data_IF_498053778473
#
_entry.id   IF_498053778473
#
_cell.length_a   1.000
_cell.length_b   1.000
_cell.length_c   1.000
_cell.angle_alpha   90.00
_cell.angle_beta   90.00
_cell.angle_gamma   90.00
#
_symmetry.space_group_name_H-M   'P 1'
#
loop_
_entity.id
_entity.type
_entity.pdbx_description
1 polymer ?
#
# COMPACT_ATOMS: atom_id res chain seq x y z
N UNK A 1 1.26 38.33 -15.62
CA UNK A 1 1.57 37.07 -15.45
C UNK A 1 1.82 36.06 -16.50
N UNK A 2 2.92 35.25 -16.52
CA UNK A 2 2.95 34.70 -17.84
C UNK A 2 2.08 33.57 -18.05
N UNK A 3 1.44 33.49 -19.44
CA UNK A 3 0.52 32.57 -19.67
C UNK A 3 1.26 31.08 -19.48
N UNK A 4 0.09 30.59 -18.71
CA UNK A 4 0.64 29.02 -18.55
C UNK A 4 1.64 27.88 -17.25
N UNK A 5 1.80 29.04 -16.15
CA UNK A 5 1.62 28.16 -15.08
C UNK A 5 0.55 28.61 -14.17
N UNK A 6 0.38 27.15 -13.56
CA UNK A 6 -0.50 27.49 -12.66
C UNK A 6 -0.23 27.87 -11.78
N UNK A 7 -1.37 29.02 -11.33
CA UNK A 7 -1.31 29.64 -9.96
C UNK A 7 -0.87 28.93 -8.94
N UNK A 8 -1.15 29.74 -7.87
CA UNK A 8 -0.64 28.93 -6.67
C UNK A 8 -2.70 28.23 -6.40
N UNK A 9 -2.80 27.62 -5.37
CA UNK A 9 -4.47 26.82 -5.20
C UNK A 9 -4.90 28.15 -4.33
N UNK A 10 -5.79 28.01 -5.00
CA UNK A 10 -7.04 28.80 -4.43
C UNK A 10 -7.73 28.56 -3.04
N UNK A 11 -7.61 27.28 -2.32
CA UNK A 11 -7.71 26.62 -1.46
C UNK A 11 -6.10 26.61 -0.18
N UNK A 12 -6.78 27.67 1.18
CA UNK A 12 -5.67 27.97 2.13
C UNK A 12 -6.08 27.11 2.77
N UNK A 13 -4.88 26.01 3.19
CA UNK A 13 -4.96 25.17 4.20
C UNK A 13 -4.10 25.80 5.94
N UNK A 14 -4.82 25.73 7.00
CA UNK A 14 -4.32 26.27 8.10
C UNK A 14 -4.19 25.19 8.70
N UNK A 15 -3.21 24.44 9.99
CA UNK A 15 -3.25 24.06 11.07
C UNK A 15 -2.84 24.74 11.95
N UNK A 16 -3.85 24.23 13.14
CA UNK A 16 -3.90 24.64 14.62
C UNK A 16 -4.29 23.58 15.19
N UNK A 17 -3.71 23.56 17.17
CA UNK A 17 -4.27 22.95 18.27
C UNK A 17 -3.79 21.56 17.54
N UNK A 18 -2.23 21.79 17.62
CA UNK A 18 -1.87 20.08 17.49
C UNK A 18 -1.73 19.40 18.84
N UNK A 19 -2.15 18.35 19.14
CA UNK A 19 -1.81 17.12 20.38
C UNK A 19 -1.15 16.43 20.07
N UNK A 20 0.03 16.01 20.60
CA UNK A 20 0.64 15.11 20.68
C UNK A 20 0.57 14.10 21.93
N UNK A 21 0.23 12.80 21.51
CA UNK A 21 -0.27 12.21 22.77
C UNK A 21 1.05 11.18 23.01
N UNK A 22 1.78 10.94 22.40
CA UNK A 22 2.17 9.41 22.43
C UNK A 22 3.05 9.23 21.62
N UNK A 23 4.83 8.52 21.91
CA UNK A 23 5.70 8.38 21.06
C UNK A 23 5.26 6.94 20.80
N UNK A 24 5.13 5.77 19.98
CA UNK A 24 4.96 4.47 19.74
C UNK A 24 6.37 4.16 19.19
N UNK A 25 7.41 4.18 19.88
CA UNK A 25 8.89 3.57 19.71
C UNK A 25 9.42 2.16 19.61
N UNK A 26 8.22 1.52 20.86
CA UNK A 26 8.26 -0.33 21.06
C UNK A 26 7.29 -1.10 20.74
N UNK A 27 7.56 -2.22 20.33
CA UNK A 27 6.07 -3.25 20.63
C UNK A 27 6.56 -4.13 21.22
N UNK A 28 5.49 -4.92 21.44
CA UNK A 28 6.06 -6.28 22.45
C UNK A 28 6.25 -7.65 20.96
N UNK A 29 7.47 -8.09 21.20
CA UNK A 29 7.69 -9.33 20.52
C UNK A 29 6.64 -10.76 20.61
N UNK A 30 7.25 -11.14 20.10
CA UNK A 30 6.01 -12.78 20.50
C UNK A 30 7.38 -13.04 21.53
N UNK A 31 8.28 -12.88 22.20
CA UNK A 31 8.92 -13.16 23.31
C UNK A 31 8.24 -12.32 23.99
N UNK A 32 7.58 -11.41 24.37
CA UNK A 32 7.00 -10.55 24.85
C UNK A 32 7.89 -10.05 25.46
N UNK A 33 8.94 -9.56 24.71
CA UNK A 33 10.09 -7.85 24.86
C UNK A 33 9.54 -7.24 24.42
N UNK A 34 9.95 -5.21 24.85
CA UNK A 34 9.91 -4.75 24.07
C UNK A 34 10.60 -4.40 23.33
N UNK A 35 10.56 -4.48 21.58
CA UNK A 35 11.48 -4.27 21.03
C UNK A 35 11.04 -2.93 20.09
N UNK A 36 12.17 -2.17 19.30
CA UNK A 36 12.09 -1.15 18.79
C UNK A 36 10.45 -1.21 17.14
N UNK A 37 9.88 -0.57 16.81
CA UNK A 37 8.85 -0.82 15.81
C UNK A 37 9.83 -1.31 14.38
N UNK A 38 10.64 -1.12 14.19
CA UNK A 38 11.38 -1.49 12.90
C UNK A 38 12.59 -2.47 13.48
N UNK A 39 12.25 -3.25 14.60
CA UNK A 39 13.05 -4.48 14.99
C UNK A 39 12.53 -5.60 13.78
N UNK A 40 13.67 -6.69 13.63
CA UNK A 40 13.08 -7.72 12.58
C UNK A 40 12.23 -8.60 13.86
N UNK A 41 12.40 -8.62 14.77
CA UNK A 41 11.50 -9.29 16.10
C UNK A 41 10.45 -8.71 16.05
N UNK A 42 9.96 -7.55 15.82
CA UNK A 42 8.74 -6.56 15.60
C UNK A 42 7.65 -7.42 15.11
N UNK A 43 6.32 -7.33 15.52
CA UNK A 43 5.11 -8.20 15.25
C UNK A 43 4.89 -7.17 13.36
N UNK A 44 5.31 -5.48 13.54
CA UNK A 44 5.37 -4.62 11.99
C UNK A 44 6.76 -5.00 11.66
N UNK A 45 7.57 -5.79 11.91
CA UNK A 45 8.80 -5.65 10.92
C UNK A 45 8.59 -5.98 9.33
N UNK A 46 7.67 -6.26 9.11
CA UNK A 46 7.41 -6.61 7.49
C UNK A 46 6.96 -4.87 6.91
N UNK A 47 5.85 -4.08 7.29
CA UNK A 47 5.69 -2.32 6.67
C UNK A 47 6.73 -1.85 7.61
N UNK A 48 7.24 -2.02 8.94
CA UNK A 48 8.01 -0.83 9.48
C UNK A 48 9.29 -1.19 9.27
N UNK A 49 9.83 -2.24 7.92
CA UNK A 49 11.13 -2.50 7.38
C UNK A 49 11.82 -1.11 7.27
N UNK A 50 11.54 0.21 6.84
CA UNK A 50 12.95 1.18 6.79
C UNK A 50 12.57 1.83 8.09
N UNK A 51 11.85 1.82 8.74
CA UNK A 51 11.69 2.10 10.44
C UNK A 51 12.99 1.70 11.23
N UNK A 52 13.43 1.08 10.52
CA UNK A 52 14.85 -0.06 10.97
C UNK A 52 16.02 1.28 11.36
N UNK A 53 16.45 1.44 12.31
CA UNK A 53 18.02 1.87 12.70
C UNK A 53 18.94 0.84 11.86
N UNK A 54 19.27 1.82 10.50
CA UNK A 54 20.25 1.86 10.11
C UNK A 54 21.19 3.03 10.83
N UNK A 55 22.29 2.50 10.80
CA UNK A 55 23.89 3.71 10.69
C UNK A 55 23.79 4.61 12.30
N UNK A 56 22.62 4.37 13.28
CA UNK A 56 22.78 5.27 14.57
C UNK A 56 21.54 6.49 14.39
N UNK A 57 20.94 6.24 12.96
CA UNK A 57 19.68 7.60 12.91
C UNK A 57 18.34 6.50 12.97
N UNK A 58 17.19 7.39 14.31
CA UNK A 58 16.14 6.78 14.64
C UNK A 58 15.57 6.77 13.31
N UNK A 59 14.58 6.31 12.52
CA UNK A 59 13.75 6.54 11.63
C UNK A 59 12.52 7.11 12.34
N UNK A 60 12.43 8.39 11.89
CA UNK A 60 12.36 10.00 12.73
C UNK A 60 11.19 10.33 13.15
N UNK A 61 9.93 9.66 13.16
CA UNK A 61 8.73 9.98 14.03
C UNK A 61 7.51 8.94 14.10
N UNK A 62 7.63 8.74 15.30
CA UNK A 62 6.78 7.69 15.55
C UNK A 62 5.45 8.68 16.32
N UNK A 63 4.47 8.66 16.11
CA UNK A 63 3.61 9.22 17.28
C UNK A 63 1.78 9.08 16.70
N UNK A 64 1.55 8.04 17.70
CA UNK A 64 -0.32 7.85 17.76
C UNK A 64 -1.09 9.24 18.64
N UNK A 65 -2.15 8.64 17.89
CA UNK A 65 -3.12 10.10 18.74
C UNK A 65 -2.36 11.35 18.65
N UNK A 66 -1.66 12.07 17.16
CA UNK A 66 -2.03 13.24 17.13
C UNK A 66 -3.18 13.77 16.79
N UNK A 67 -3.78 14.76 17.41
CA UNK A 67 -4.90 15.37 17.01
C UNK A 67 -4.36 17.19 16.75
N UNK A 68 -4.66 17.46 15.31
CA UNK A 68 -5.30 18.30 14.82
C UNK A 68 -6.32 19.19 14.29
N UNK A 69 -6.21 20.31 14.24
CA UNK A 69 -7.56 21.20 13.54
C UNK A 69 -6.74 21.71 12.10
N UNK A 70 -7.70 21.29 11.04
CA UNK A 70 -7.48 21.72 9.48
C UNK A 70 -8.41 22.90 9.42
N UNK A 71 -8.09 23.82 9.17
CA UNK A 71 -8.92 25.18 8.58
C UNK A 71 -8.72 25.90 7.36
N UNK A 72 -9.80 25.66 6.18
CA UNK A 72 -9.76 25.77 5.28
C UNK A 72 -10.42 27.18 4.35
N UNK A 73 -9.84 27.74 3.77
CA UNK A 73 -10.49 28.91 3.13
C UNK A 73 -10.60 28.88 1.66
N UNK A 74 -11.55 28.57 1.05
CA UNK A 74 -11.22 29.10 -0.29
C UNK A 74 -12.66 29.53 -1.22
N UNK A 75 -12.26 29.98 -2.08
CA UNK A 75 -13.63 30.47 -3.00
C UNK A 75 -14.67 30.26 -2.89
N UNK A 76 -16.28 30.90 -3.08
CA UNK A 76 -17.11 30.41 -3.43
C UNK A 76 -17.64 29.94 -4.67
N UNK A 77 -16.33 30.81 -5.63
CA UNK A 77 -16.87 30.58 -7.01
C UNK A 77 -15.36 30.82 -7.53
N UNK A 78 -15.02 29.58 -8.73
CA UNK A 78 -13.96 30.18 -9.31
C UNK A 78 -13.86 30.77 -10.24
N UNK A 79 -13.14 31.55 -11.49
CA UNK A 79 -13.14 31.75 -12.57
C UNK A 79 -13.77 30.96 -13.80
N UNK A 80 -13.73 31.71 -14.81
CA UNK A 80 -13.68 30.58 -15.97
C UNK A 80 -12.51 30.12 -16.94
N UNK A 81 -12.06 28.73 -16.56
CA UNK A 81 -13.62 27.61 -16.87
C UNK A 81 -14.06 26.65 -16.21
N UNK A 82 -13.90 27.12 -15.00
CA UNK A 82 -14.30 26.38 -13.36
C UNK A 82 -15.36 26.65 -12.59
N UNK A 83 -15.93 27.59 -13.64
CA UNK A 83 -17.02 28.58 -12.47
C UNK A 83 -18.48 28.07 -12.73
N UNK A 84 -18.57 26.90 -12.81
CA UNK A 84 -19.41 25.71 -13.13
C UNK A 84 -19.14 24.75 -11.78
N UNK A 85 -18.25 24.85 -11.16
CA UNK A 85 -17.32 23.87 -10.26
C UNK A 85 -17.84 24.02 -9.05
N UNK A 86 -18.37 23.70 -8.12
CA UNK A 86 -18.82 23.38 -6.94
C UNK A 86 -17.51 22.80 -5.66
N UNK A 87 -16.73 24.20 -5.24
CA UNK A 87 -15.66 24.47 -5.12
C UNK A 87 -15.90 23.42 -3.36
N UNK A 88 -16.66 23.59 -2.88
CA UNK A 88 -16.83 23.07 -1.21
C UNK A 88 -17.25 21.45 -1.84
N UNK A 89 -17.72 20.80 -2.38
CA UNK A 89 -18.41 19.54 -2.78
C UNK A 89 -16.63 18.84 -2.77
N UNK A 90 -16.17 19.79 -4.02
CA UNK A 90 -14.25 19.07 -4.55
C UNK A 90 -13.98 19.08 -2.99
N UNK A 91 -13.79 20.37 -2.75
CA UNK A 91 -13.20 20.00 -1.05
C UNK A 91 -13.20 19.34 0.03
N UNK A 92 -14.91 19.07 -0.29
CA UNK A 92 -15.51 17.71 0.60
C UNK A 92 -15.25 16.12 0.45
N UNK A 93 -14.82 15.96 -0.93
CA UNK A 93 -14.97 14.77 -1.75
C UNK A 93 -13.44 14.56 -1.54
N UNK A 94 -12.72 15.32 -1.53
CA UNK A 94 -10.64 15.63 -1.38
C UNK A 94 -10.94 15.18 -0.06
N UNK A 95 -11.22 15.70 1.09
CA UNK A 95 -10.74 15.59 2.39
C UNK A 95 -11.88 14.05 2.85
N UNK A 96 -12.49 14.00 2.59
CA UNK A 96 -12.99 12.21 3.06
C UNK A 96 -12.29 11.16 1.92
N UNK A 97 -12.02 10.99 0.65
CA UNK A 97 -11.19 10.28 -0.07
C UNK A 97 -9.63 10.43 0.73
N UNK A 98 -9.35 11.83 1.35
CA UNK A 98 -7.86 11.65 2.46
C UNK A 98 -8.40 11.02 3.25
N UNK A 99 -9.22 10.98 4.22
CA UNK A 99 -9.33 10.34 5.70
C UNK A 99 -9.45 8.97 5.32
N UNK A 100 -10.03 8.45 4.05
CA UNK A 100 -10.44 7.02 4.00
C UNK A 100 -9.72 6.34 3.27
N UNK A 101 -9.32 6.56 2.35
CA UNK A 101 -7.63 5.79 1.58
C UNK A 101 -6.41 6.45 1.68
N UNK A 102 -6.48 7.37 1.88
CA UNK A 102 -4.78 8.39 2.66
C UNK A 102 -4.10 8.46 3.62
N UNK A 103 -3.55 9.41 3.86
CA UNK A 103 -2.95 9.56 5.55
C UNK A 103 -2.04 10.68 5.18
N UNK A 104 -1.03 10.70 6.67
CA UNK A 104 -0.12 11.38 6.68
C UNK A 104 1.51 10.91 7.03
N UNK A 105 2.55 11.30 5.86
CA UNK A 105 3.76 11.27 6.17
C UNK A 105 4.23 9.76 5.19
N UNK A 106 5.27 9.28 5.46
CA UNK A 106 5.84 7.78 4.66
C UNK A 106 4.66 6.64 4.78
N UNK A 107 4.32 6.17 3.43
CA UNK A 107 3.98 4.72 3.57
C UNK A 107 2.61 4.66 3.98
N UNK A 108 1.97 5.71 3.47
CA UNK A 108 0.37 5.63 3.76
C UNK A 108 -0.43 4.41 3.00
N UNK A 109 0.14 4.10 1.44
CA UNK A 109 -0.68 2.81 0.84
C UNK A 109 -0.54 1.67 1.75
N UNK A 110 0.24 1.77 3.15
CA UNK A 110 0.66 0.47 3.81
C UNK A 110 0.10 0.74 5.20
N UNK A 111 -0.89 1.89 5.61
CA UNK A 111 -1.60 2.04 6.78
C UNK A 111 -0.88 2.86 7.66
N UNK A 112 0.64 3.29 7.48
CA UNK A 112 1.03 4.54 8.15
C UNK A 112 0.27 6.02 8.11
N UNK A 113 -0.18 6.81 9.43
CA UNK A 113 -0.26 8.05 9.35
C UNK A 113 -1.82 8.23 8.91
N UNK A 114 -2.88 7.13 8.81
CA UNK A 114 -4.03 6.79 8.80
C UNK A 114 -4.95 7.66 9.66
N UNK A 115 -5.86 8.78 9.14
CA UNK A 115 -6.85 9.72 10.12
C UNK A 115 -8.32 9.33 10.41
N UNK A 116 -8.65 9.73 11.30
CA UNK A 116 -10.00 9.54 11.63
C UNK A 116 -10.69 11.19 11.78
N UNK A 117 -11.98 11.73 11.31
CA UNK A 117 -12.15 12.92 11.08
C UNK A 117 -13.48 12.80 12.39
N UNK A 118 -13.11 13.43 13.86
CA UNK A 118 -13.65 13.52 14.83
C UNK A 118 -14.60 14.70 14.98
N UNK A 119 -14.35 15.80 14.31
CA UNK A 119 -15.40 17.10 14.56
C UNK A 119 -15.45 17.88 13.24
N UNK A 120 -16.29 18.71 12.71
CA UNK A 120 -16.82 19.60 11.67
C UNK A 120 -17.48 20.86 12.43
N UNK A 121 -16.61 21.94 12.33
CA UNK A 121 -17.22 23.37 12.72
C UNK A 121 -17.80 23.01 14.46
N UNK A 122 -17.26 22.78 14.93
CA UNK A 122 -17.64 21.77 16.85
C UNK A 122 -18.48 20.70 16.69
N UNK A 123 -19.22 20.06 15.36
CA UNK A 123 -20.22 19.32 15.65
C UNK A 123 -19.23 18.12 15.15
N UNK A 124 -19.38 17.08 16.16
CA UNK A 124 -18.77 15.40 16.19
C UNK A 124 -19.64 14.97 15.11
N UNK A 125 -18.41 14.49 14.54
CA UNK A 125 -18.98 12.81 13.57
C UNK A 125 -18.91 11.74 13.47
N UNK A 126 -19.92 11.42 14.17
CA UNK A 126 -19.89 9.62 14.11
C UNK A 126 -19.12 9.01 13.11
N UNK A 127 -18.44 7.87 13.37
CA UNK A 127 -17.62 7.10 12.44
C UNK A 127 -19.41 5.83 11.89
N UNK A 128 -18.87 5.45 10.86
CA UNK A 128 -19.80 4.11 10.61
C UNK A 128 -19.86 2.80 12.00
N UNK A 129 -20.57 2.07 11.95
CA UNK A 129 -20.34 0.92 12.55
C UNK A 129 -19.89 0.18 11.96
N UNK A 130 -19.01 -1.00 12.49
CA UNK A 130 -18.18 -2.13 11.91
C UNK A 130 -18.82 -2.61 10.85
N UNK A 131 -20.01 -3.46 11.22
CA UNK A 131 -21.01 -4.11 10.06
C UNK A 131 -21.53 -2.94 9.11
N UNK A 132 -21.07 -1.73 8.46
CA UNK A 132 -22.23 -0.78 7.97
C UNK A 132 -20.81 0.09 7.07
N UNK A 133 -18.98 -0.60 7.26
CA UNK A 133 -18.57 -0.01 6.70
C UNK A 133 -18.26 0.03 5.19
N UNK A 134 -18.43 -0.58 4.83
CA UNK A 134 -18.40 -1.66 3.61
C UNK A 134 -19.41 -0.91 2.80
N UNK A 135 -21.29 -0.60 3.19
CA UNK A 135 -22.15 -0.07 2.99
C UNK A 135 -21.96 1.31 2.83
N UNK A 136 -21.56 2.16 3.98
CA UNK A 136 -20.62 3.20 3.93
C UNK A 136 -19.72 3.69 2.73
N UNK A 137 -18.75 3.43 2.51
CA UNK A 137 -17.78 3.40 1.58
C UNK A 137 -18.37 3.60 0.11
N UNK A 138 -19.43 2.31 0.04
CA UNK A 138 -19.66 2.43 -1.21
C UNK A 138 -21.04 4.01 -1.39
N UNK A 139 -21.29 4.32 -0.58
CA UNK A 139 -22.51 5.47 -0.94
C UNK A 139 -21.51 6.13 -1.02
N UNK A 140 -20.47 6.56 0.37
CA UNK A 140 -19.79 8.21 -0.09
C UNK A 140 -18.86 7.88 -1.65
N UNK A 141 -18.54 6.62 -2.23
CA UNK A 141 -17.55 6.81 -3.59
C UNK A 141 -19.20 6.85 -4.61
N UNK A 142 -20.04 6.51 -4.46
CA UNK A 142 -20.92 7.34 -5.13
C UNK A 142 -21.62 8.54 -5.34
N UNK A 143 -21.18 9.13 -3.87
CA UNK A 143 -21.50 10.69 -3.69
C UNK A 143 -20.54 12.06 -4.20
N UNK A 144 -19.42 11.52 -3.74
CA UNK A 144 -18.04 11.60 -4.44
C UNK A 144 -16.92 12.05 -5.52
N UNK A 145 -17.55 10.43 -5.65
CA UNK A 145 -16.71 9.94 -7.12
C UNK A 145 -17.33 10.34 -8.12
N UNK A 146 -17.31 10.83 -9.19
CA UNK A 146 -17.86 11.52 -10.38
C UNK A 146 -17.56 9.92 -11.29
N UNK A 147 -18.64 9.84 -12.27
CA UNK A 147 -18.08 8.97 -13.29
C UNK A 147 -17.48 9.45 -14.36
N UNK A 148 -16.69 9.38 -15.19
CA UNK A 148 -15.51 10.11 -16.06
C UNK A 148 -14.62 9.61 -16.69
N UNK A 149 -13.91 9.75 -17.45
CA UNK A 149 -12.51 9.43 -17.93
C UNK A 149 -11.19 10.02 -17.28
N UNK A 150 -10.57 9.47 -17.12
CA UNK A 150 -9.39 9.61 -16.37
C UNK A 150 -8.33 9.66 -17.35
N UNK A 151 -7.04 10.42 -17.03
CA UNK A 151 -6.33 10.06 -18.13
C UNK A 151 -5.61 8.88 -17.89
N UNK A 152 -5.14 8.67 -18.61
CA UNK A 152 -4.45 7.25 -19.03
C UNK A 152 -2.79 6.93 -18.22
N UNK A 153 -2.87 5.73 -17.61
CA UNK A 153 -1.78 5.87 -16.68
C UNK A 153 -1.72 6.60 -15.54
N UNK A 154 -3.16 7.30 -14.65
CA UNK A 154 -3.53 8.29 -14.24
C UNK A 154 -3.70 7.53 -12.65
N UNK A 155 -3.29 7.04 -11.80
CA UNK A 155 -3.99 6.02 -10.67
C UNK A 155 -5.11 6.87 -9.79
N UNK A 156 -6.14 6.33 -9.94
CA UNK A 156 -7.53 7.09 -9.79
C UNK A 156 -8.59 5.64 -8.78
N UNK A 157 -9.71 6.91 -8.03
CA UNK A 157 -10.43 6.36 -7.33
C UNK A 157 -11.97 6.22 -8.98
N UNK A 158 -12.41 5.05 -8.82
CA UNK A 158 -13.75 4.93 -9.70
C UNK A 158 -14.83 5.08 -8.40
N UNK A 159 -16.17 5.41 -8.93
CA UNK A 159 -17.38 4.83 -8.49
C UNK A 159 -17.35 3.52 -7.99
N UNK A 160 -16.99 2.44 -8.59
CA UNK A 160 -17.19 1.61 -8.39
C UNK A 160 -16.21 0.75 -8.31
N UNK A 161 -15.05 1.25 -7.71
CA UNK A 161 -13.88 0.80 -6.92
C UNK A 161 -13.50 -0.60 -6.02
N UNK A 162 -12.76 -1.04 -6.00
CA UNK A 162 -12.58 -2.76 -5.95
C UNK A 162 -11.76 -2.31 -4.66
N UNK A 163 -12.68 -2.71 -3.47
CA UNK A 163 -12.48 -2.74 -2.30
C UNK A 163 -12.59 -4.09 -1.34
N UNK A 164 -12.08 -4.59 -0.34
CA UNK A 164 -12.47 -5.32 1.39
C UNK A 164 -12.36 -4.68 1.99
N UNK A 165 -13.15 -4.71 2.92
CA UNK A 165 -13.11 -4.71 4.33
C UNK A 165 -13.19 -6.28 5.23
N UNK A 166 -11.82 -6.50 5.80
CA UNK A 166 -11.27 -7.18 6.85
C UNK A 166 -11.76 -6.87 8.45
N UNK A 167 -12.92 -7.50 8.55
CA UNK A 167 -13.49 -7.92 10.16
C UNK A 167 -13.55 -9.63 10.21
N UNK A 168 -13.57 -10.06 11.07
CA UNK A 168 -13.76 -11.27 12.03
C UNK A 168 -14.98 -11.62 11.42
N UNK A 169 -15.99 -10.77 12.00
CA UNK A 169 -17.22 -10.63 12.19
C UNK A 169 -17.67 -9.35 11.69
N UNK A 170 -18.99 -8.89 10.88
CA UNK A 170 -19.49 -7.44 10.23
C UNK A 170 -20.14 -6.98 11.78
N UNK A 171 -19.60 -7.72 12.78
CA UNK A 171 -20.06 -6.94 14.35
C UNK A 171 -18.74 -6.25 15.07
N UNK A 172 -17.60 -6.84 14.63
CA UNK A 172 -16.39 -6.72 16.15
C UNK A 172 -15.55 -5.27 15.24
N UNK A 173 -15.55 -4.44 15.72
CA UNK A 173 -14.73 -3.26 16.04
C UNK A 173 -13.20 -3.52 16.94
N UNK A 174 -11.79 -3.22 16.62
CA UNK A 174 -10.83 -4.04 17.06
C UNK A 174 -10.17 -2.65 17.19
N UNK A 175 -8.70 -2.70 18.61
CA UNK A 175 -7.87 -1.56 18.41
C UNK A 175 -7.24 -1.56 16.56
N UNK A 176 -7.15 -0.55 16.47
CA UNK A 176 -6.61 0.37 14.80
C UNK A 176 -5.45 -0.59 14.60
N UNK A 177 -4.51 -0.96 15.77
CA UNK A 177 -3.41 -1.51 15.47
C UNK A 177 -3.78 -2.65 15.31
N UNK A 178 -4.81 -3.78 15.87
CA UNK A 178 -4.82 -4.94 15.52
C UNK A 178 -5.82 -5.25 14.12
N UNK A 179 -6.44 -4.13 13.51
CA UNK A 179 -7.05 -4.52 12.48
C UNK A 179 -6.02 -4.35 11.16
N UNK A 180 -4.94 -3.78 11.32
CA UNK A 180 -3.77 -3.14 10.65
C UNK A 180 -2.85 -4.83 10.55
N UNK A 181 -2.69 -5.15 11.94
CA UNK A 181 -1.71 -5.91 11.84
C UNK A 181 -2.17 -7.17 11.01
N UNK A 182 -3.86 -7.53 11.22
CA UNK A 182 -3.79 -8.91 10.18
C UNK A 182 -4.14 -8.25 9.06
N UNK A 183 -4.15 -7.04 8.33
CA UNK A 183 -4.45 -7.10 7.04
C UNK A 183 -3.05 -6.86 6.65
N UNK A 184 -2.02 -6.33 7.04
CA UNK A 184 -0.65 -6.79 6.67
C UNK A 184 0.16 -8.12 6.50
N UNK A 185 -0.29 -8.43 7.64
CA UNK A 185 0.25 -10.18 8.04
C UNK A 185 -0.95 -10.92 6.65
N UNK A 186 -2.02 -10.86 6.03
CA UNK A 186 -2.72 -11.30 4.71
C UNK A 186 -1.25 -11.17 3.94
N UNK A 187 -0.86 -9.71 3.55
CA UNK A 187 -0.38 -9.33 2.31
C UNK A 187 0.78 -10.35 2.60
N UNK A 188 1.62 -9.98 4.00
CA UNK A 188 2.94 -10.69 3.81
C UNK A 188 3.00 -12.56 3.39
N UNK A 189 1.59 -12.77 4.12
CA UNK A 189 2.01 -14.21 4.08
C UNK A 189 1.29 -14.52 2.12
N UNK A 190 0.80 -13.85 1.90
CA UNK A 190 0.62 -13.90 0.05
C UNK A 190 1.78 -13.94 -0.90
N UNK A 191 2.45 -12.36 -0.49
CA UNK A 191 4.03 -11.92 -1.17
C UNK A 191 5.31 -12.75 -0.55
N UNK A 192 4.78 -14.03 0.56
CA UNK A 192 6.30 -14.64 1.25
C UNK A 192 5.72 -16.01 1.36
N UNK A 193 4.64 -16.67 0.19
CA UNK A 193 4.40 -18.05 0.33
C UNK A 193 5.60 -18.88 -0.02
N UNK A 194 5.54 -19.87 0.55
CA UNK A 194 6.51 -20.96 0.57
C UNK A 194 5.79 -22.38 0.98
N UNK A 195 6.63 -22.88 0.72
CA UNK A 195 5.95 -24.75 0.70
C UNK A 195 6.36 -25.66 1.46
N UNK A 196 7.19 -24.47 2.91
CA UNK A 196 7.50 -25.43 4.16
C UNK A 196 8.00 -24.07 4.95
N UNK A 197 6.55 -23.48 5.18
CA UNK A 197 6.49 -22.13 6.24
C UNK A 197 7.55 -21.12 5.94
N UNK A 198 8.35 -20.65 6.94
CA UNK A 198 9.71 -19.54 6.71
C UNK A 198 10.56 -20.00 5.47
N UNK A 199 10.49 -21.46 6.16
CA UNK A 199 12.13 -22.02 5.74
C UNK A 199 12.33 -23.04 4.48
N UNK A 200 10.80 -23.02 3.54
CA UNK A 200 10.70 -23.53 2.11
C UNK A 200 10.76 -22.56 1.38
N UNK A 201 11.23 -23.11 -0.04
CA UNK A 201 11.21 -22.71 -1.52
C UNK A 201 10.32 -21.21 -1.31
N UNK A 202 10.48 -20.41 -2.07
CA UNK A 202 9.54 -19.20 -2.45
C UNK A 202 8.34 -20.29 -3.53
N UNK A 203 6.84 -20.10 -3.64
CA UNK A 203 5.88 -19.83 -4.23
C UNK A 203 5.66 -19.28 -5.50
N UNK A 204 6.74 -18.25 -5.81
CA UNK A 204 6.73 -17.21 -6.74
C UNK A 204 7.84 -17.54 -7.25
N UNK A 205 7.71 -17.52 -9.00
CA UNK A 205 8.78 -17.76 -9.68
C UNK A 205 10.23 -17.01 -9.49
N UNK A 206 10.59 -15.82 -8.99
CA UNK A 206 11.28 -15.03 -9.49
C UNK A 206 12.39 -15.43 -8.94
N UNK A 207 12.80 -15.92 -7.75
CA UNK A 207 14.13 -16.43 -7.19
C UNK A 207 14.36 -17.29 -7.86
N UNK A 208 13.95 -18.42 -9.07
CA UNK A 208 13.99 -19.18 -9.76
C UNK A 208 14.86 -18.59 -10.96
N UNK A 209 13.87 -17.52 -11.21
CA UNK A 209 14.44 -17.10 -12.63
C UNK A 209 15.60 -16.02 -12.35
N UNK A 210 15.70 -15.49 -11.34
CA UNK A 210 17.17 -14.99 -11.13
C UNK A 210 18.28 -15.93 -11.07
N UNK A 211 17.80 -16.49 -10.56
CA UNK A 211 18.77 -17.58 -10.02
C UNK A 211 19.48 -18.18 -12.23
N UNK A 212 18.30 -18.63 -12.64
CA UNK A 212 18.69 -19.11 -14.38
C UNK A 212 19.39 -17.68 -14.74
N UNK A 213 19.18 -16.43 -15.03
CA UNK A 213 19.43 -15.37 -15.14
C UNK A 213 21.15 -14.87 -15.19
N UNK A 214 20.93 -14.76 -13.75
CA UNK A 214 22.42 -14.81 -13.16
C UNK A 214 23.48 -15.88 -13.26
N UNK A 215 22.81 -17.38 -13.54
CA UNK A 215 23.41 -18.56 -13.87
C UNK A 215 24.38 -19.10 -12.29
N UNK A 216 23.99 -18.59 -11.10
CA UNK A 216 24.17 -19.04 -9.59
C UNK A 216 23.41 -19.69 -9.07
N UNK A 217 23.51 -20.70 -8.42
CA UNK A 217 22.34 -21.03 -7.22
C UNK A 217 23.31 -21.54 -6.27
N UNK A 218 22.58 -21.82 -4.43
CA UNK A 218 23.29 -22.42 -3.45
C UNK A 218 22.98 -24.04 -3.55
N UNK A 219 23.25 -25.42 -3.72
CA UNK A 219 23.65 -26.24 -3.93
C UNK A 219 22.41 -27.22 -4.64
N UNK A 220 20.78 -27.27 -3.41
CA UNK A 220 19.74 -28.09 -4.10
C UNK A 220 18.87 -27.02 -4.66
N UNK A 221 18.71 -26.01 -4.79
CA UNK A 221 18.39 -24.60 -5.01
C UNK A 221 18.02 -24.23 -6.37
N UNK A 222 19.17 -25.45 -7.60
CA UNK A 222 18.80 -25.29 -8.83
C UNK A 222 17.24 -24.88 -9.34
N UNK A 223 16.82 -23.99 -10.10
CA UNK A 223 15.75 -23.47 -10.80
C UNK A 223 14.58 -24.66 -10.87
N UNK A 224 13.30 -24.62 -10.53
CA UNK A 224 12.50 -25.64 -10.41
C UNK A 224 11.24 -24.82 -11.22
N UNK A 225 10.70 -23.95 -11.08
CA UNK A 225 10.02 -23.15 -11.44
C UNK A 225 9.65 -22.68 -12.92
N UNK A 226 8.56 -23.41 -13.53
CA UNK A 226 8.39 -23.19 -14.78
C UNK A 226 8.55 -21.70 -15.26
N UNK A 227 7.37 -21.02 -15.01
CA UNK A 227 7.47 -19.48 -15.29
C UNK A 227 8.88 -18.71 -14.92
N UNK A 228 8.74 -18.18 -16.11
CA UNK A 228 10.17 -17.13 -16.11
C UNK A 228 9.56 -15.51 -15.87
N UNK A 229 8.91 -15.31 -15.23
CA UNK A 229 8.68 -13.97 -14.94
C UNK A 229 8.46 -13.05 -13.29
N UNK A 230 8.28 -12.25 -13.49
CA UNK A 230 8.70 -11.41 -12.02
C UNK A 230 7.06 -10.68 -11.70
N UNK A 231 5.75 -11.65 -11.42
CA UNK A 231 4.73 -11.19 -11.08
C UNK A 231 4.54 -10.15 -9.65
N UNK A 232 5.57 -10.29 -8.66
CA UNK A 232 5.10 -9.58 -7.78
C UNK A 232 5.77 -7.95 -8.63
N UNK A 233 5.88 -7.90 -9.13
CA UNK A 233 6.08 -6.33 -9.59
C UNK A 233 5.13 -5.20 -10.01
N UNK A 234 3.56 -5.92 -9.97
CA UNK A 234 2.57 -5.61 -9.60
C UNK A 234 1.98 -4.84 -8.32
N UNK A 235 2.48 -5.14 -7.45
CA UNK A 235 2.83 -4.70 -6.26
C UNK A 235 3.58 -3.36 -5.93
N UNK A 236 3.56 -3.02 -6.73
CA UNK A 236 5.09 -1.63 -7.01
C UNK A 236 5.97 -1.92 -7.23
N UNK A 237 7.09 -0.84 -7.12
CA UNK A 237 8.49 -0.95 -7.18
C UNK A 237 9.13 0.20 -6.66
N UNK A 238 10.43 -0.06 -6.30
CA UNK A 238 11.21 -1.27 -6.49
C UNK A 238 10.78 -2.29 -5.37
N UNK A 239 11.46 -3.84 -6.19
CA UNK A 239 10.96 -4.73 -4.96
C UNK A 239 12.90 -5.58 -4.91
N UNK A 240 12.84 -5.60 -3.83
CA UNK A 240 14.78 -6.37 -3.80
C UNK A 240 14.96 -7.51 -3.14
N UNK A 241 15.34 -8.18 -3.81
CA UNK A 241 15.96 -9.25 -3.70
C UNK A 241 16.89 -10.19 -2.60
N UNK A 242 17.06 -10.22 -1.72
CA UNK A 242 18.14 -10.71 -0.52
C UNK A 242 17.97 -12.08 -0.83
N UNK A 243 18.78 -12.82 -1.41
CA UNK A 243 19.18 -14.64 -0.91
C UNK A 243 20.41 -14.54 0.44
N UNK A 244 19.54 -15.39 0.91
CA UNK A 244 20.45 -15.71 2.36
C UNK A 244 21.98 -16.23 2.30
N UNK A 245 21.51 -17.34 0.83
CA UNK A 245 22.72 -18.74 0.99
C UNK A 245 23.68 -17.73 -0.12
N UNK A 246 23.55 -16.23 -0.35
CA UNK A 246 24.78 -16.14 -1.40
C UNK A 246 26.37 -16.27 -1.01
N UNK A 247 26.13 -16.53 -0.22
CA UNK A 247 27.99 -16.87 0.14
C UNK A 247 27.93 -18.00 0.05
N UNK A 248 27.40 -19.41 -0.06
CA UNK A 248 26.84 -20.69 -0.89
C UNK A 248 26.79 -20.96 -2.19
N UNK A 249 26.80 -19.43 -3.33
CA UNK A 249 26.65 -19.73 -4.21
C UNK A 249 25.37 -19.17 -4.83
N UNK A 250 24.64 -18.69 -4.08
CA UNK A 250 23.42 -18.18 -4.49
C UNK A 250 23.42 -16.71 -5.19
N UNK A 251 22.74 -16.19 -5.75
CA UNK A 251 22.99 -14.57 -6.89
C UNK A 251 23.37 -13.91 -5.81
N UNK A 252 23.56 -12.72 -5.88
CA UNK A 252 23.77 -11.22 -5.42
C UNK A 252 22.34 -10.79 -5.54
N UNK A 253 22.37 -10.02 -4.09
CA UNK A 253 21.18 -8.65 -4.32
C UNK A 253 20.59 -8.36 -5.14
N UNK A 254 19.52 -8.81 -5.86
CA UNK A 254 18.67 -8.25 -7.22
C UNK A 254 17.46 -7.54 -6.32
N UNK A 255 17.94 -6.26 -8.04
CA UNK A 255 16.31 -5.15 -7.83
C UNK A 255 15.86 -5.49 -8.57
N UNK A 256 14.12 -5.39 -8.67
CA UNK A 256 13.29 -5.22 -9.67
C UNK A 256 12.70 -3.58 -9.78
N UNK A 257 12.91 -2.60 -11.22
CA UNK A 257 12.64 -1.52 -11.05
C UNK A 257 11.88 -1.30 -12.49
N UNK A 258 11.70 -0.19 -12.45
CA UNK A 258 11.17 0.04 -14.15
C UNK A 258 12.73 0.56 -14.17
N UNK A 259 12.83 0.26 -16.06
CA UNK A 259 13.33 0.41 -17.05
C UNK A 259 14.68 1.86 -16.94
N UNK A 260 13.48 2.84 -16.71
CA UNK A 260 13.50 4.42 -17.01
C UNK A 260 13.49 4.72 -15.82
N UNK A 261 12.23 4.40 -15.02
CA UNK A 261 12.40 5.20 -13.75
C UNK A 261 12.02 3.73 -12.56
N UNK A 262 12.66 4.29 -11.36
CA UNK A 262 13.28 2.95 -10.62
C UNK A 262 12.10 3.06 -9.65
N UNK A 263 10.77 3.61 -9.50
CA UNK A 263 10.03 3.68 -8.66
C UNK A 263 8.58 3.59 -9.29
N UNK A 264 8.13 2.95 -8.81
CA UNK A 264 6.50 2.56 -9.13
C UNK A 264 5.93 2.17 -7.75
N UNK A 265 4.72 3.40 -7.44
CA UNK A 265 3.29 3.43 -6.61
C UNK A 265 3.00 2.17 -6.54
N UNK A 266 2.75 1.54 -5.79
CA UNK A 266 1.84 0.34 -4.94
C UNK A 266 0.33 0.92 -5.61
N UNK A 267 -0.23 0.32 -6.66
CA UNK A 267 -1.80 0.49 -6.57
C UNK A 267 -2.81 -0.30 -5.48
N UNK A 268 -1.96 -1.29 -4.58
CA UNK A 268 -2.63 -1.35 -3.30
C UNK A 268 -2.76 -0.63 -2.47
N UNK A 269 -4.02 -0.21 -1.62
CA UNK A 269 -3.75 0.66 0.08
C UNK A 269 -4.19 -0.47 0.84
N UNK A 270 -3.22 -0.55 1.63
CA UNK A 270 -3.88 -1.05 3.05
C UNK A 270 -3.79 -0.34 4.01
N UNK A 271 -4.99 -0.53 4.58
CA UNK A 271 -5.31 1.02 6.34
C UNK A 271 -5.73 -0.26 7.21
N UNK A 272 -5.89 0.43 8.55
CA UNK A 272 -7.16 0.55 9.42
C UNK A 272 -8.42 1.69 8.85
N UNK A 273 -9.43 1.16 9.12
CA UNK A 273 -10.24 2.68 8.70
C UNK A 273 -11.41 2.79 9.88
N UNK A 274 -11.42 4.07 10.79
CA UNK A 274 -11.93 3.80 11.66
C UNK A 274 -13.64 3.37 11.63
N UNK A 275 -14.12 3.46 12.72
CA UNK A 275 -15.81 2.78 13.03
C UNK A 275 -15.92 2.79 14.47
N UNK A 276 -17.11 2.56 14.84
CA UNK A 276 -17.76 3.16 15.88
C UNK A 276 -17.25 1.91 16.83
N UNK A 277 -16.85 2.08 18.02
CA UNK A 277 -15.81 1.46 18.57
C UNK A 277 -14.46 0.87 18.47
N UNK A 278 -13.69 1.36 17.24
CA UNK A 278 -12.46 0.55 17.03
C UNK A 278 -11.86 1.56 15.55
N UNK A 279 -11.86 0.16 14.61
CA UNK A 279 -11.03 -0.04 13.84
C UNK A 279 -11.96 -1.35 12.76
N UNK A 280 -11.71 -1.11 11.03
CA UNK A 280 -11.73 -2.52 10.67
C UNK A 280 -10.47 -1.97 9.87
N UNK A 281 -10.07 -3.25 9.22
CA UNK A 281 -9.12 -3.30 7.58
C UNK A 281 -10.03 -3.04 6.76
N UNK A 282 -8.90 -2.31 5.85
CA UNK A 282 -9.25 -1.77 4.28
C UNK A 282 -8.38 -2.10 3.48
N UNK A 283 -8.18 -2.41 2.13
CA UNK A 283 -8.22 -3.00 1.07
C UNK A 283 -8.75 -2.44 0.20
N UNK A 284 -7.78 -1.64 -0.65
CA UNK A 284 -8.25 -0.74 -1.86
C UNK A 284 -7.52 -0.77 -3.23
N UNK A 285 -7.79 -1.31 -4.47
CA UNK A 285 -7.10 -1.53 -5.33
C UNK A 285 -7.40 -0.06 -6.36
N UNK A 286 -6.65 1.26 -6.52
CA UNK A 286 -6.75 1.87 -7.68
C UNK A 286 -6.47 1.63 -8.61
N UNK A 287 -7.56 2.24 -9.82
CA UNK A 287 -7.56 2.17 -10.90
C UNK A 287 -6.93 3.14 -11.86
N UNK A 288 -6.29 2.67 -13.10
CA UNK A 288 -5.67 3.57 -13.85
C UNK A 288 -4.39 3.09 -13.93
N UNK A 289 -3.75 2.16 -12.74
CA UNK A 289 -2.10 2.04 -12.34
C UNK A 289 -2.47 0.97 -13.84
N UNK A 290 -1.39 1.26 -15.00
CA UNK A 290 -1.37 0.55 -16.07
C UNK A 290 0.42 0.54 -15.60
N UNK A 291 0.84 -0.80 -16.92
CA UNK A 291 2.02 -1.30 -16.97
C UNK A 291 2.62 0.02 -17.43
N UNK A 292 4.23 -0.25 -17.01
CA UNK A 292 5.35 0.95 -17.27
C UNK A 292 5.20 0.98 -18.68
N UNK A 293 5.56 2.23 -19.21
CA UNK A 293 5.36 2.06 -20.61
C UNK A 293 6.79 2.05 -21.26
N UNK A 294 7.66 2.15 -20.32
CA UNK A 294 8.84 1.66 -20.55
C UNK A 294 9.74 0.10 -20.32
N UNK A 295 8.87 -0.66 -19.97
CA UNK A 295 8.37 -1.73 -19.28
C UNK A 295 9.52 -1.79 -17.69
N UNK A 296 10.34 -3.26 -17.14
CA UNK A 296 10.96 -3.77 -15.84
C UNK A 296 12.56 -4.38 -16.42
N UNK A 297 12.88 -4.06 -15.33
CA UNK A 297 14.26 -4.50 -15.83
C UNK A 297 14.60 -5.30 -14.27
N UNK A 298 15.38 -6.30 -13.97
CA UNK A 298 16.12 -6.96 -12.97
C UNK A 298 17.51 -6.06 -12.84
N UNK A 299 17.84 -5.76 -11.88
CA UNK A 299 19.20 -5.11 -11.68
C UNK A 299 20.28 -6.00 -10.41
N UNK A 300 21.16 -7.16 -10.56
CA UNK A 300 21.43 -7.67 -9.81
C UNK A 300 22.57 -6.65 -9.46
N UNK A 301 23.18 -6.51 -8.24
CA UNK A 301 23.97 -5.72 -7.69
C UNK A 301 25.64 -6.17 -8.37
N UNK A 302 25.91 -5.29 -8.70
CA UNK A 302 27.30 -5.06 -9.84
C UNK A 302 27.12 -5.96 -11.05
N UNK A 303 25.66 -5.91 -11.14
CA UNK A 303 25.68 -6.54 -12.54
C UNK A 303 24.65 -5.46 -13.59
N UNK A 304 24.78 -6.55 -14.75
CA UNK A 304 24.18 -5.32 -16.08
C UNK A 304 22.50 -5.45 -15.60
N UNK A 305 21.38 -4.33 -16.35
CA UNK A 305 20.40 -4.28 -15.98
C UNK A 305 19.75 -5.46 -17.38
N UNK A 306 18.95 -6.41 -17.44
CA UNK A 306 18.51 -7.35 -17.69
C UNK A 306 16.84 -6.78 -17.72
N UNK A 307 16.10 -6.69 -18.99
CA UNK A 307 14.23 -6.66 -19.08
C UNK A 307 13.44 -8.02 -19.07
N UNK A 308 12.99 -8.01 -17.90
CA UNK A 308 12.21 -8.30 -17.54
C UNK A 308 10.25 -8.73 -17.53
N UNK A 309 9.57 -9.55 -17.93
CA UNK A 309 7.97 -9.44 -17.69
C UNK A 309 7.19 -9.38 -16.27
N UNK A 310 6.43 -8.59 -16.12
CA UNK A 310 5.67 -8.89 -14.83
C UNK A 310 4.06 -9.45 -15.36
N UNK A 311 3.81 -9.41 -16.43
CA UNK A 311 1.94 -9.64 -16.93
C UNK A 311 1.99 -11.27 -17.12
N UNK A 312 1.03 -11.59 -16.36
CA UNK A 312 1.31 -13.57 -16.65
C UNK A 312 -0.15 -13.86 -17.98
N UNK A 313 0.36 -14.83 -18.25
CA UNK A 313 -1.39 -15.53 -18.91
C UNK A 313 -1.47 -16.07 -17.76
N UNK A 314 -3.09 -16.76 -18.32
CA UNK A 314 -4.17 -17.69 -17.57
C UNK A 314 -3.21 -19.22 -16.83
N UNK A 315 -2.10 -19.46 -18.17
CA UNK A 315 -1.88 -20.88 -18.33
C UNK A 315 -0.52 -20.55 -16.93
N UNK A 316 -0.02 -19.18 -16.95
CA UNK A 316 0.96 -19.04 -16.17
C UNK A 316 0.95 -19.07 -15.04
N UNK A 317 -0.19 -18.09 -14.68
CA UNK A 317 -1.17 -17.69 -13.46
C UNK A 317 -1.14 -19.60 -12.22
N UNK A 318 -2.02 -20.68 -13.41
CA UNK A 318 -1.88 -21.72 -12.74
C UNK A 318 -1.18 -22.52 -12.16
N UNK A 319 -0.04 -22.20 -12.43
CA UNK A 319 1.31 -22.80 -11.98
C UNK A 319 1.87 -21.94 -10.79
N UNK A 320 1.06 -21.22 -10.15
CA UNK A 320 1.88 -20.20 -9.03
C UNK A 320 0.71 -20.24 -8.26
N UNK A 321 1.10 -21.05 -7.22
CA UNK A 321 0.38 -21.74 -6.30
C UNK A 321 -0.36 -20.38 -5.65
N UNK A 322 -0.05 -19.09 -5.06
CA UNK A 322 -0.68 -17.98 -4.40
C UNK A 322 -1.50 -17.46 -5.46
N UNK A 323 -1.93 -17.61 -6.91
CA UNK A 323 -2.49 -16.89 -7.46
C UNK A 323 -3.54 -17.68 -7.75
N UNK A 324 -3.92 -19.06 -7.52
CA UNK A 324 -5.20 -19.66 -7.88
C UNK A 324 -5.90 -19.22 -9.14
N UNK A 325 -5.02 -19.27 -10.28
CA UNK A 325 -5.22 -19.56 -11.63
C UNK A 325 -5.40 -17.91 -12.52
N UNK A 326 -5.77 -16.94 -11.28
CA UNK A 326 -5.84 -15.64 -11.19
C UNK A 326 -4.34 -14.78 -11.95
N UNK A 327 -4.33 -14.23 -13.18
CA UNK A 327 -3.16 -13.43 -13.69
C UNK A 327 -2.75 -12.23 -13.11
N UNK A 328 -3.93 -11.64 -12.82
CA UNK A 328 -3.77 -10.13 -12.22
C UNK A 328 -3.57 -10.21 -10.95
N UNK A 329 -2.27 -10.16 -10.14
CA UNK A 329 -1.37 -10.27 -9.05
C UNK A 329 -2.51 -9.39 -7.77
N UNK A 330 -2.79 -8.36 -8.23
CA UNK A 330 -3.78 -7.44 -7.03
C UNK A 330 -5.18 -8.09 -6.85
N UNK A 331 -5.76 -8.66 -8.42
CA UNK A 331 -6.73 -9.14 -8.39
C UNK A 331 -7.42 -10.56 -7.34
N UNK A 332 -5.81 -11.09 -7.52
CA UNK A 332 -5.77 -12.45 -6.61
C UNK A 332 -5.36 -12.00 -5.21
N UNK A 333 -4.93 -10.98 -4.89
CA UNK A 333 -4.77 -10.82 -3.52
C UNK A 333 -6.02 -10.25 -2.88
N UNK A 334 -6.93 -9.65 -3.83
CA UNK A 334 -8.30 -8.89 -3.08
C UNK A 334 -9.05 -10.16 -3.34
N UNK A 335 -9.30 -11.04 -4.04
CA UNK A 335 -10.16 -12.56 -4.03
C UNK A 335 -9.58 -13.40 -2.49
N UNK A 336 -7.98 -13.27 -2.53
CA UNK A 336 -7.25 -13.78 -1.24
C UNK A 336 -8.08 -13.64 0.00
N UNK A 337 -7.89 -11.79 0.36
CA UNK A 337 -8.68 -10.98 1.30
C UNK A 337 -9.96 -11.78 1.47
N UNK A 338 -11.26 -11.94 0.46
CA UNK A 338 -12.39 -12.46 0.28
C UNK A 338 -12.79 -13.62 0.95
N UNK A 339 -11.89 -14.53 0.87
CA UNK A 339 -11.83 -15.81 1.08
C UNK A 339 -11.89 -16.39 2.65
#
# INVERSE_FOLDING_TARGET
GAKGKAGPSSVIVAISHIRETSVLDKVRNRKGQDVPVGDPGSPLSYVAFPLRSTDGQAGSLRCEGIEFTLSLTFPGRLEEPFDDLDVRQEVEAALWAWETFGGLGGRTRRGFGALQLLEVDGQTVAPPRAGQVEEWVRRELARHVPAGQWPEGVPHLGPDATFVVDSPSCADAREAWEAWEQLFNKLRTFRQARSKGSYGRSKWPEPDEIRRRTRTHAGKLAPRHEVRKFPRGQFGLPIIFHFKDEKFGDPPESTLQGAEHERLASPLILRPLACAGGAVGLALRLEGSGALPDGYVLRPKGGASMPVEVHLTEAEARQIDPLDGEPDVLAAFMNYLQG
#
